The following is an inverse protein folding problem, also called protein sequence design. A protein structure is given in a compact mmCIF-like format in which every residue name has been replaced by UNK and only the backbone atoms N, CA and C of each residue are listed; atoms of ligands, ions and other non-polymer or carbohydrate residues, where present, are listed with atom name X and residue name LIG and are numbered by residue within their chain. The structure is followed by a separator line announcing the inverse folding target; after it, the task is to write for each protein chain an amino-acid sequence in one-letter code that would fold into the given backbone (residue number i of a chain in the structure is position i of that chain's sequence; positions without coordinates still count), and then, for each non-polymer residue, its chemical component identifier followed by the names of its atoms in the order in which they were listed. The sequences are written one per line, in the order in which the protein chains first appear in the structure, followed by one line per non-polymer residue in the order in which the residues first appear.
data_IF_962867518438
#
_entry.id   IF_962867518438
#
_cell.length_a   1.000
_cell.length_b   1.000
_cell.length_c   1.000
_cell.angle_alpha   90.00
_cell.angle_beta   90.00
_cell.angle_gamma   90.00
#
_symmetry.space_group_name_H-M   'P 1'
#
loop_
_entity.id
_entity.type
_entity.pdbx_description
1 polymer ?
#
# COMPACT_ATOMS: atom_id res chain seq x y z
N UNK A 1 -2.27 -10.62 12.24
CA UNK A 1 -2.30 -9.67 10.89
C UNK A 1 -3.86 -9.75 10.73
N UNK A 2 -4.48 -8.23 11.26
CA UNK A 2 -6.11 -7.86 11.20
C UNK A 2 -6.89 -8.17 10.04
N UNK A 3 -6.41 -9.01 9.25
CA UNK A 3 -7.08 -8.93 8.20
C UNK A 3 -7.88 -9.78 8.20
N UNK A 4 -8.00 -10.77 8.66
CA UNK A 4 -9.16 -11.82 9.59
C UNK A 4 -10.29 -11.20 9.89
N UNK A 5 -9.80 -10.16 10.48
CA UNK A 5 -11.13 -9.09 11.34
C UNK A 5 -12.04 -8.50 10.56
N UNK A 6 -11.66 -7.58 9.66
CA UNK A 6 -11.76 -7.16 8.68
C UNK A 6 -13.37 -7.02 7.79
N UNK A 7 -14.17 -7.05 8.23
CA UNK A 7 -15.90 -7.66 7.89
C UNK A 7 -15.69 -7.19 5.96
N UNK A 8 -16.14 -8.66 5.07
CA UNK A 8 -16.08 -8.61 4.06
C UNK A 8 -16.90 -7.48 3.23
N UNK A 9 -17.92 -7.18 3.87
CA UNK A 9 -18.65 -5.91 2.96
C UNK A 9 -17.70 -4.42 3.44
N UNK A 10 -16.80 -4.35 4.49
CA UNK A 10 -16.03 -3.15 4.34
C UNK A 10 -14.85 -3.33 3.34
N UNK A 11 -14.36 -4.48 2.28
CA UNK A 11 -13.44 -4.63 1.60
C UNK A 11 -14.29 -4.35 -0.10
N UNK A 12 -15.67 -5.14 0.19
CA UNK A 12 -16.45 -4.83 -0.94
C UNK A 12 -16.98 -3.51 -1.08
N UNK A 13 -16.70 -2.45 -0.42
CA UNK A 13 -17.48 -1.14 -0.37
C UNK A 13 -16.71 -0.08 -0.97
N UNK A 14 -14.82 -0.49 -0.50
CA UNK A 14 -13.34 -0.09 -0.81
C UNK A 14 -13.74 -0.51 -2.85
N UNK A 15 -13.81 -1.53 -3.10
CA UNK A 15 -13.31 -1.51 -4.46
C UNK A 15 -14.93 -0.84 -5.54
N UNK A 16 -15.94 -0.43 -4.39
CA UNK A 16 -17.20 -0.23 -5.36
C UNK A 16 -16.80 1.65 -5.24
N UNK A 17 -16.11 2.05 -4.66
CA UNK A 17 -15.93 3.32 -4.81
C UNK A 17 -15.58 4.12 -6.22
N UNK A 18 -16.29 5.11 -6.33
CA UNK A 18 -16.02 5.67 -8.02
C UNK A 18 -15.05 6.66 -7.62
N UNK A 19 -14.00 6.64 -8.12
CA UNK A 19 -12.63 7.45 -7.70
C UNK A 19 -13.30 9.03 -7.85
N UNK A 20 -13.43 9.14 -6.61
CA UNK A 20 -12.95 10.67 -6.87
C UNK A 20 -11.72 11.31 -7.48
N UNK A 21 -11.69 12.23 -8.52
CA UNK A 21 -10.51 12.34 -9.01
C UNK A 21 -9.34 13.36 -7.76
N UNK A 22 -8.60 13.03 -7.40
CA UNK A 22 -7.83 14.16 -5.75
C UNK A 22 -7.60 14.89 -6.74
N UNK A 23 -7.98 16.10 -6.99
CA UNK A 23 -7.70 17.15 -8.66
C UNK A 23 -6.21 17.73 -8.77
N UNK A 24 -5.58 18.22 -7.26
CA UNK A 24 -4.17 18.36 -7.02
C UNK A 24 -3.74 18.07 -5.89
N UNK A 25 -2.23 17.78 -6.26
CA UNK A 25 -1.40 17.12 -5.01
C UNK A 25 -0.68 18.42 -4.50
N UNK A 26 -0.51 18.16 -2.90
CA UNK A 26 0.24 19.25 -2.33
C UNK A 26 1.11 20.03 -2.92
N UNK A 27 1.97 19.56 -4.06
CA UNK A 27 2.98 20.25 -4.91
C UNK A 27 2.57 21.03 -5.60
N UNK A 28 1.49 20.46 -6.45
CA UNK A 28 0.79 21.55 -7.70
C UNK A 28 -0.20 22.35 -6.95
N UNK A 29 -0.84 22.07 -5.41
CA UNK A 29 -1.21 23.16 -4.89
C UNK A 29 -0.26 24.50 -4.51
N UNK A 30 0.77 24.08 -4.19
CA UNK A 30 1.71 25.56 -3.56
C UNK A 30 2.73 25.40 -4.85
N UNK A 31 2.16 24.98 -5.56
CA UNK A 31 3.33 25.53 -7.21
C UNK A 31 4.76 24.68 -6.44
N UNK A 32 4.95 24.06 -6.24
CA UNK A 32 6.64 23.47 -5.84
C UNK A 32 6.65 21.87 -6.87
N UNK A 33 8.01 22.03 -7.53
CA UNK A 33 8.39 20.89 -7.37
C UNK A 33 9.43 19.48 -6.97
N UNK A 34 8.65 18.51 -6.81
CA UNK A 34 8.93 17.92 -5.72
C UNK A 34 10.75 17.59 -5.14
N UNK A 35 11.23 16.88 -6.32
CA UNK A 35 12.84 16.75 -6.58
C UNK A 35 13.63 17.91 -5.87
N UNK A 36 13.30 19.27 -6.10
CA UNK A 36 13.66 20.48 -5.96
C UNK A 36 13.39 21.89 -5.10
N UNK A 37 12.10 21.37 -4.48
CA UNK A 37 11.62 22.51 -3.53
C UNK A 37 12.42 22.89 -2.53
N UNK A 38 12.71 23.98 -2.08
CA UNK A 38 13.53 24.12 -0.58
C UNK A 38 12.67 24.32 0.34
N UNK A 39 12.64 22.94 1.62
CA UNK A 39 11.93 22.77 2.40
C UNK A 39 12.76 23.36 3.83
N UNK A 40 11.77 23.98 4.96
CA UNK A 40 12.90 24.73 6.23
C UNK A 40 13.89 23.79 6.53
N UNK A 41 15.45 24.54 6.86
CA UNK A 41 16.00 24.04 7.40
C UNK A 41 15.94 22.60 8.10
N UNK A 42 15.23 22.77 8.80
CA UNK A 42 15.00 20.90 9.80
C UNK A 42 14.58 20.17 9.45
N UNK A 43 13.97 20.19 8.68
CA UNK A 43 13.45 19.65 7.54
C UNK A 43 14.57 19.06 6.16
N UNK A 44 15.52 19.53 5.62
CA UNK A 44 16.48 19.92 4.56
C UNK A 44 17.32 18.28 4.44
N UNK A 45 17.34 17.78 5.87
CA UNK A 45 18.16 15.91 5.54
C UNK A 45 17.24 15.35 5.32
N UNK A 46 15.96 15.67 6.09
CA UNK A 46 14.86 14.05 5.29
C UNK A 46 14.33 14.86 3.97
N UNK A 47 14.56 15.45 3.29
CA UNK A 47 14.06 15.79 2.28
C UNK A 47 15.47 15.34 1.15
N UNK A 48 16.09 15.62 1.18
CA UNK A 48 17.45 14.58 0.94
C UNK A 48 17.54 12.94 0.73
N UNK A 49 17.44 12.70 2.05
CA UNK A 49 17.13 10.68 2.02
C UNK A 49 16.15 10.53 0.97
N UNK A 50 14.90 11.45 1.33
CA UNK A 50 13.77 10.87 0.09
C UNK A 50 13.63 10.88 -1.21
N UNK A 51 14.41 12.04 -1.53
CA UNK A 51 15.34 12.40 -2.97
C UNK A 51 16.52 11.40 -3.45
N UNK A 52 16.93 10.95 -2.28
CA UNK A 52 18.19 9.85 -2.46
C UNK A 52 17.36 8.46 -2.83
N UNK A 53 16.29 8.29 -2.24
CA UNK A 53 15.69 6.80 -2.38
C UNK A 53 15.05 7.09 -3.96
N UNK A 54 14.51 8.30 -4.21
CA UNK A 54 13.70 9.11 -5.37
C UNK A 54 14.61 8.71 -6.84
N UNK A 55 15.97 8.74 -6.85
CA UNK A 55 16.86 9.12 -7.30
C UNK A 55 16.38 8.88 -9.06
N UNK A 56 16.10 7.82 -9.02
CA UNK A 56 15.06 6.90 -10.73
C UNK A 56 14.41 7.56 -11.16
N UNK A 57 13.24 8.43 -10.30
CA UNK A 57 12.30 9.48 -10.35
C UNK A 57 11.84 10.75 -11.17
N UNK A 58 11.26 10.99 -12.07
CA UNK A 58 10.71 12.31 -11.82
C UNK A 58 9.85 13.11 -11.15
N UNK A 59 9.59 14.55 -11.76
CA UNK A 59 8.97 15.18 -10.83
C UNK A 59 7.46 14.44 -11.14
N UNK A 60 7.06 14.11 -12.62
CA UNK A 60 5.48 13.79 -12.71
C UNK A 60 5.39 12.36 -12.05
N UNK A 61 6.40 11.79 -11.91
CA UNK A 61 6.40 10.22 -10.85
C UNK A 61 6.17 10.26 -9.71
N UNK A 62 6.72 11.44 -9.06
CA UNK A 62 6.16 11.99 -7.81
C UNK A 62 5.04 12.55 -7.38
N UNK A 63 4.73 13.15 -8.38
CA UNK A 63 3.05 13.78 -8.38
C UNK A 63 2.25 12.49 -8.62
N UNK A 64 2.28 11.86 -9.64
CA UNK A 64 1.48 10.72 -9.74
C UNK A 64 1.79 9.61 -8.54
N UNK A 65 2.61 9.44 -7.96
CA UNK A 65 2.47 9.29 -7.14
C UNK A 65 1.92 9.19 -5.56
N UNK A 66 2.15 10.56 -5.12
CA UNK A 66 1.25 11.90 -4.55
C UNK A 66 0.14 11.67 -4.67
N UNK A 67 -0.32 12.13 -5.60
CA UNK A 67 -1.68 11.55 -6.11
C UNK A 67 -2.15 10.38 -5.45
N UNK A 68 -1.83 8.95 -5.81
CA UNK A 68 -2.09 7.90 -5.37
C UNK A 68 -2.19 7.62 -3.57
N UNK A 69 -1.13 8.15 -3.25
CA UNK A 69 -0.78 8.14 -1.60
C UNK A 69 -2.35 8.89 -0.96
N UNK A 70 -2.69 10.34 -1.36
CA UNK A 70 -4.13 10.55 -0.93
C UNK A 70 -5.34 10.08 -0.97
N UNK A 71 -5.19 9.31 -2.67
CA UNK A 71 -6.64 8.22 -2.58
C UNK A 71 -6.16 7.55 -1.96
N UNK A 72 -4.95 5.95 -1.43
CA UNK A 72 -4.78 5.18 -0.64
C UNK A 72 -5.50 5.77 1.05
N UNK A 73 -4.83 6.78 1.54
CA UNK A 73 -5.04 7.13 2.91
C UNK A 73 -6.62 7.55 2.79
N UNK A 74 -7.64 8.28 1.69
CA UNK A 74 -8.65 8.57 1.74
C UNK A 74 -9.96 6.97 1.74
N UNK A 75 -9.38 5.92 1.36
CA UNK A 75 -9.89 4.71 0.98
C UNK A 75 -9.71 4.28 2.27
N UNK A 76 -8.30 4.63 2.81
CA UNK A 76 -7.34 3.90 4.08
C UNK A 76 -8.14 4.49 5.45
N UNK A 77 -8.83 5.50 5.19
CA UNK A 77 -9.87 6.17 6.53
C UNK A 77 -10.93 5.33 6.67
N UNK A 78 -12.05 4.88 5.98
CA UNK A 78 -13.00 3.86 5.75
C UNK A 78 -12.80 2.54 6.63
N UNK A 79 -11.08 1.95 6.05
CA UNK A 79 -10.96 0.38 6.65
C UNK A 79 -10.17 0.55 8.19
N UNK A 80 -9.15 1.96 8.13
CA UNK A 80 -8.88 2.26 9.52
C UNK A 80 -10.03 2.59 10.98
N UNK A 81 -11.23 3.18 10.08
CA UNK A 81 -12.15 3.49 11.11
C UNK A 81 -12.73 2.09 11.79
N UNK A 82 -12.99 1.34 10.73
CA UNK A 82 -13.80 -0.52 10.83
C UNK A 82 -12.51 -1.18 11.51
N UNK A 83 -11.56 -1.29 11.30
CA UNK A 83 -10.32 -2.13 12.05
C UNK A 83 -10.30 -1.03 13.61
N UNK A 84 -10.30 0.06 13.86
CA UNK A 84 -10.20 0.57 15.35
C UNK A 84 -12.01 -0.04 16.48
N UNK A 85 -12.61 -0.01 15.32
CA UNK A 85 -14.02 -0.68 15.89
C UNK A 85 -14.11 -2.25 16.14
N UNK A 86 -12.76 -2.71 16.29
CA UNK A 86 -12.96 -4.28 16.67
C UNK A 86 -11.68 -4.20 17.79
N UNK A 87 -11.26 -3.12 18.17
CA UNK A 87 -10.34 -3.58 19.61
C UNK A 87 -11.34 -2.64 20.57
N UNK A 88 -11.48 -3.59 21.12
CA UNK A 88 -12.19 -3.54 22.89
C UNK A 88 -11.03 -2.65 23.72
N UNK A 89 -10.12 -2.59 23.61
CA UNK A 89 -8.80 -1.60 24.26
C UNK A 89 -9.39 0.12 23.99
N UNK A 90 -9.63 0.54 24.93
CA UNK A 90 -9.96 1.81 24.80
C UNK A 90 -8.91 2.70 24.40
N UNK A 91 -8.45 2.64 23.47
CA UNK A 91 -6.53 3.14 23.53
C UNK A 91 -7.26 4.42 22.43
N UNK A 92 -7.00 5.63 22.60
CA UNK A 92 -6.85 6.94 22.04
C UNK A 92 -6.18 6.07 20.70
N UNK A 93 -5.38 5.34 20.24
CA UNK A 93 -4.57 5.21 18.98
C UNK A 93 -4.88 6.41 18.07
N UNK A 94 -3.78 7.42 18.27
CA UNK A 94 -3.68 8.38 16.75
C UNK A 94 -3.35 8.04 15.41
N UNK A 95 -3.83 7.74 14.58
CA UNK A 95 -3.58 7.39 13.19
C UNK A 95 -2.97 8.53 12.84
N UNK A 96 -1.59 7.99 11.99
CA UNK A 96 -0.73 9.07 11.15
C UNK A 96 -0.61 8.55 9.93
N UNK A 97 -0.85 9.57 8.95
CA UNK A 97 -0.83 9.13 7.35
C UNK A 97 0.40 8.09 7.03
N UNK A 98 1.88 8.42 7.99
CA UNK A 98 2.71 7.38 7.83
C UNK A 98 2.51 5.84 8.09
N UNK A 99 1.77 5.73 9.52
CA UNK A 99 1.18 4.40 10.29
C UNK A 99 0.21 4.35 9.46
N UNK A 100 -1.11 4.85 9.01
CA UNK A 100 -2.31 4.66 8.03
C UNK A 100 -1.81 3.70 6.51
N UNK A 101 -0.83 4.49 5.72
CA UNK A 101 -0.22 4.18 4.90
C UNK A 101 0.82 2.93 5.30
N UNK A 102 1.36 2.30 6.10
CA UNK A 102 1.70 1.17 6.70
C UNK A 102 1.25 0.54 6.77
N UNK A 103 -0.31 0.06 7.40
CA UNK A 103 -1.20 -0.51 7.47
C UNK A 103 -1.77 -1.01 6.24
N UNK A 104 -1.76 -0.06 5.12
CA UNK A 104 -2.79 -0.24 3.76
C UNK A 104 -1.86 -0.54 2.74
N UNK A 105 -0.04 -0.90 3.04
CA UNK A 105 0.63 -1.17 2.10
C UNK A 105 0.18 -2.81 2.14
N UNK A 106 0.04 -3.62 3.00
CA UNK A 106 -0.51 -5.05 2.66
C UNK A 106 -2.10 -5.03 1.69
N UNK A 107 -2.63 -3.48 1.25
CA UNK A 107 -3.68 -4.06 0.96
C UNK A 107 -3.57 -3.47 -0.71
N UNK A 108 -2.43 -2.86 -0.60
CA UNK A 108 -2.75 -2.14 -2.29
C UNK A 108 -1.47 -2.64 -3.22
N UNK A 109 -1.81 -2.53 -4.23
CA UNK A 109 -0.66 -3.11 -5.57
C UNK A 109 -0.23 -1.91 -6.07
N UNK A 110 1.28 -2.04 -6.18
CA UNK A 110 1.57 -0.63 -6.53
C UNK A 110 1.64 -0.35 -8.16
N UNK A 111 1.49 -1.72 -8.84
CA UNK A 111 1.96 -2.01 -10.34
C UNK A 111 1.11 -1.72 -10.91
N UNK A 112 -0.21 -0.92 -10.35
CA UNK A 112 -1.10 -0.31 -11.29
C UNK A 112 -1.35 0.89 -11.46
N UNK A 113 -0.03 1.99 -11.03
CA UNK A 113 0.47 3.21 -11.11
C UNK A 113 1.28 2.89 -12.35
N UNK A 114 1.51 1.98 -13.12
CA UNK A 114 1.64 2.33 -14.26
C UNK A 114 3.26 2.72 -14.26
N UNK A 115 4.28 2.64 -13.07
CA UNK A 115 5.57 3.30 -12.53
C UNK A 115 6.43 1.92 -12.59
N UNK A 116 7.20 1.84 -13.59
CA UNK A 116 7.79 0.60 -13.78
C UNK A 116 9.05 0.64 -12.14
N UNK A 117 8.78 -0.62 -11.67
CA UNK A 117 9.52 -1.05 -10.52
C UNK A 117 9.49 0.09 -9.08
N UNK A 118 8.25 0.82 -9.14
CA UNK A 118 7.90 1.27 -8.27
C UNK A 118 7.59 0.40 -6.54
N UNK A 119 8.73 1.00 -5.82
CA UNK A 119 8.60 0.16 -4.40
C UNK A 119 7.59 1.50 -2.91
N UNK A 120 7.13 0.05 -2.08
CA UNK A 120 7.00 0.93 -1.08
C UNK A 120 7.69 1.62 -0.63
N UNK A 121 9.39 1.29 -0.51
CA UNK A 121 10.57 2.48 0.35
C UNK A 121 10.10 3.83 -1.03
N UNK A 122 9.92 3.96 -2.10
CA UNK A 122 9.66 5.34 -2.95
C UNK A 122 8.23 5.59 -2.82
N UNK A 123 7.35 4.81 -2.34
CA UNK A 123 6.30 5.58 -1.52
C UNK A 123 6.22 6.17 -0.84
N UNK A 124 6.65 6.02 0.59
CA UNK A 124 7.01 6.23 1.89
C UNK A 124 8.04 7.44 1.58
N UNK A 125 8.48 7.63 0.80
CA UNK A 125 9.14 8.72 0.23
C UNK A 125 8.86 9.76 0.11
N UNK A 126 7.89 9.44 -1.22
CA UNK A 126 7.30 10.52 -1.53
C UNK A 126 6.33 11.22 -0.06
N UNK A 127 5.62 10.25 0.33
CA UNK A 127 4.99 10.87 1.50
C UNK A 127 5.38 11.90 2.50
N UNK A 128 7.06 11.37 2.52
CA UNK A 128 7.40 12.44 3.54
C UNK A 128 7.81 13.59 2.82
N UNK A 129 8.15 13.79 1.13
CA UNK A 129 8.31 14.69 0.69
C UNK A 129 6.97 15.63 0.51
N UNK A 130 5.36 15.39 0.71
CA UNK A 130 4.36 15.54 0.79
C UNK A 130 4.38 16.04 2.02
N UNK A 131 4.39 15.59 3.49
CA UNK A 131 4.76 15.88 4.70
C UNK A 131 5.63 17.23 4.60
N UNK A 132 6.78 17.34 4.15
CA UNK A 132 7.68 18.46 3.94
C UNK A 132 7.23 19.53 3.77
N UNK A 133 6.55 19.32 2.31
CA UNK A 133 6.04 20.42 1.55
C UNK A 133 4.39 21.43 2.45
N UNK A 134 4.05 20.19 3.24
CA UNK A 134 2.95 21.08 4.38
C UNK A 134 3.66 21.89 5.60
N UNK A 135 4.59 21.71 5.95
CA UNK A 135 4.80 22.32 6.99
C UNK A 135 5.53 23.68 6.49
N UNK A 136 4.95 24.86 7.39
CA UNK A 136 5.20 26.10 6.72
C UNK A 136 6.57 26.44 7.03
N UNK A 137 7.28 27.09 5.48
CA UNK A 137 8.40 27.32 6.40
C UNK A 137 8.46 29.38 6.87
N UNK A 138 7.65 29.62 6.87
CA UNK A 138 7.48 30.87 7.93
C UNK A 138 5.94 31.35 8.77
N UNK A 139 5.69 31.25 10.04
CA UNK A 139 4.79 31.17 10.84
C UNK A 139 5.07 32.40 11.78
N UNK A 140 6.36 32.73 11.97
CA UNK A 140 6.91 33.70 12.84
C UNK A 140 7.00 35.30 12.98
N UNK A 141 6.42 35.21 11.46
CA UNK A 141 6.59 36.61 11.51
C UNK A 141 5.24 37.81 11.55
N UNK A 142 3.96 37.04 11.32
CA UNK A 142 2.56 38.17 10.90
C UNK A 142 1.96 37.73 12.05
N UNK A 143 2.42 37.46 13.06
CA UNK A 143 1.22 37.12 14.31
C UNK A 143 1.52 38.46 15.19
N UNK A 144 0.46 38.99 15.82
CA UNK A 144 0.85 40.03 16.62
C UNK A 144 1.03 39.17 18.18
N UNK A 145 1.33 40.22 19.44
CA UNK A 145 1.57 39.92 20.67
C UNK A 145 0.46 39.97 21.63
N UNK A 146 -1.16 39.18 21.11
CA UNK A 146 -2.25 39.76 22.13
C UNK A 146 -2.04 38.23 22.65
N UNK A 147 -2.96 37.80 23.39
CA UNK A 147 -3.27 36.39 23.84
C UNK A 147 -3.39 35.41 23.25
N UNK A 148 -4.46 35.91 22.10
CA UNK A 148 -5.38 34.88 20.66
C UNK A 148 -3.43 34.85 20.17
N UNK A 149 -3.13 35.40 19.87
CA UNK A 149 -1.93 35.28 18.82
C UNK A 149 -1.03 34.45 19.40
N UNK A 150 -0.99 34.54 20.51
CA UNK A 150 0.31 33.66 21.53
C UNK A 150 -0.17 32.20 21.52
N UNK A 151 -1.65 31.92 21.48
CA UNK A 151 -2.50 30.38 21.79
C UNK A 151 -1.62 29.67 20.36
N UNK A 152 -2.03 31.26 19.21
CA UNK A 152 -2.14 30.31 18.05
C UNK A 152 -0.81 30.30 17.14
N UNK A 153 0.36 31.24 18.13
CA UNK A 153 1.66 30.23 17.84
C UNK A 153 1.93 29.80 18.71
N UNK A 154 1.55 29.32 19.67
CA UNK A 154 2.34 28.02 20.55
C UNK A 154 1.29 26.74 19.91
N UNK A 155 0.23 26.82 19.67
CA UNK A 155 -0.42 25.51 18.64
C UNK A 155 0.05 25.41 17.80
N UNK A 156 0.69 26.09 16.75
CA UNK A 156 1.13 25.84 15.82
C UNK A 156 2.54 25.36 15.64
N UNK A 157 3.40 25.29 16.80
CA UNK A 157 4.87 25.35 17.11
C UNK A 157 4.76 23.34 17.63
N UNK A 158 3.58 23.64 17.98
CA UNK A 158 3.08 22.06 18.67
C UNK A 158 2.99 21.01 17.30
N UNK A 159 1.87 21.65 16.43
CA UNK A 159 1.71 21.08 15.18
C UNK A 159 2.82 20.79 14.77
N UNK A 160 4.02 22.05 14.45
CA UNK A 160 4.99 21.52 13.86
C UNK A 160 5.91 20.60 14.46
N UNK A 161 5.88 20.40 15.43
CA UNK A 161 6.42 19.34 15.99
C UNK A 161 6.37 17.76 15.76
N UNK A 162 4.73 18.21 16.16
CA UNK A 162 4.25 16.83 15.73
C UNK A 162 4.26 16.26 14.57
N UNK A 163 4.14 16.62 13.27
CA UNK A 163 4.47 16.61 11.80
C UNK A 163 6.11 16.19 11.82
N UNK A 164 6.76 17.01 12.15
CA UNK A 164 8.03 16.64 12.24
C UNK A 164 8.53 15.29 12.74
N UNK A 165 7.98 14.86 13.72
CA UNK A 165 7.78 13.45 14.77
C UNK A 165 7.27 12.41 13.34
N UNK A 166 6.48 12.85 12.85
CA UNK A 166 5.43 12.17 11.63
C UNK A 166 6.50 11.82 10.99
N UNK A 167 7.33 12.99 10.09
CA UNK A 167 8.07 12.95 9.14
C UNK A 167 9.42 11.66 9.18
N UNK A 168 9.74 11.87 10.35
CA UNK A 168 10.77 11.32 11.20
C UNK A 168 10.33 9.47 11.11
N UNK A 169 9.21 9.47 11.63
CA UNK A 169 8.91 8.14 11.52
C UNK A 169 8.67 7.66 10.01
N UNK A 170 7.76 8.63 8.81
CA UNK A 170 7.93 8.44 7.97
C UNK A 170 9.15 7.94 6.99
N UNK A 171 9.84 8.77 7.05
CA UNK A 171 11.08 8.03 6.50
C UNK A 171 11.89 7.16 6.63
N UNK A 172 12.30 7.16 7.84
CA UNK A 172 12.74 6.06 8.39
C UNK A 172 12.49 4.52 7.77
N UNK A 173 10.84 4.60 8.04
CA UNK A 173 10.04 3.32 7.04
C UNK A 173 10.74 3.15 6.06
N UNK A 174 10.33 4.37 4.93
CA UNK A 174 11.42 4.68 3.60
C UNK A 174 12.58 3.68 3.76
N UNK A 175 13.53 3.93 4.87
CA UNK A 175 14.69 3.61 4.56
C UNK A 175 14.74 2.08 5.16
N UNK A 176 14.41 1.30 6.14
CA UNK A 176 14.10 0.36 6.04
C UNK A 176 13.48 -0.76 5.20
N UNK A 177 12.62 0.25 4.30
CA UNK A 177 12.49 -0.75 3.01
C UNK A 177 13.38 -0.85 1.81
N UNK A 178 14.00 0.14 2.19
CA UNK A 178 14.87 0.33 0.85
C UNK A 178 15.94 -0.63 0.89
N UNK A 179 16.51 -0.77 2.67
CA UNK A 179 17.76 -1.70 2.87
C UNK A 179 17.06 -3.40 2.95
N UNK A 180 16.02 -3.49 3.01
CA UNK A 180 15.23 -4.99 2.85
C UNK A 180 15.54 -5.12 1.13
N UNK A 181 14.66 -4.29 1.08
CA UNK A 181 14.54 -4.33 -0.57
C UNK A 181 16.16 -4.45 -1.71
N UNK A 182 17.63 -4.27 -1.44
CA UNK A 182 18.69 -4.77 -1.47
C UNK A 182 18.98 -5.84 -1.46
N UNK A 183 18.42 -5.82 -0.26
CA UNK A 183 18.75 -7.46 0.52
C UNK A 183 18.48 -8.52 -0.36
N UNK A 184 17.14 -8.94 -1.27
CA UNK A 184 16.40 -9.69 -1.37
C UNK A 184 16.15 -9.56 -2.89
N UNK A 185 17.36 -9.35 -3.78
CA UNK A 185 17.40 -9.58 -5.25
C UNK A 185 18.74 -11.04 -4.98
N UNK A 186 18.23 -11.83 -5.02
CA UNK A 186 18.57 -13.00 -6.25
C UNK A 186 17.62 -14.01 -6.54
N UNK A 187 17.82 -14.70 -7.94
CA UNK A 187 17.56 -15.77 -8.45
C UNK A 187 16.00 -15.98 -8.92
N UNK A 188 15.55 -15.91 -10.20
CA UNK A 188 14.72 -16.83 -10.92
C UNK A 188 15.40 -16.48 -12.26
N UNK A 189 15.32 -17.85 -12.71
CA UNK A 189 15.67 -18.10 -14.20
C UNK A 189 14.47 -17.67 -14.88
N UNK A 190 14.68 -16.60 -16.37
CA UNK A 190 13.64 -16.39 -17.69
C UNK A 190 12.25 -17.59 -17.25
N UNK A 191 13.12 -18.76 -17.56
CA UNK A 191 12.07 -19.71 -18.17
C UNK A 191 10.98 -20.15 -16.82
N UNK A 192 11.35 -20.06 -15.62
CA UNK A 192 10.57 -19.64 -14.86
C UNK A 192 8.87 -19.64 -14.51
N UNK A 193 9.52 -17.81 -14.65
CA UNK A 193 8.73 -16.90 -14.83
C UNK A 193 7.60 -17.03 -15.41
N UNK A 194 7.99 -17.21 -16.59
CA UNK A 194 7.04 -17.18 -17.86
C UNK A 194 5.88 -18.78 -17.82
N UNK A 195 6.65 -19.50 -17.19
CA UNK A 195 6.02 -20.64 -16.92
C UNK A 195 4.79 -20.83 -15.43
N UNK A 196 5.45 -19.16 -14.62
CA UNK A 196 4.20 -19.26 -13.56
C UNK A 196 3.67 -18.01 -14.00
N UNK A 197 3.52 -17.24 -15.21
CA UNK A 197 2.90 -16.27 -15.37
C UNK A 197 1.47 -17.01 -16.49
N UNK A 198 1.89 -18.13 -17.03
CA UNK A 198 1.00 -19.04 -18.07
C UNK A 198 0.04 -19.65 -16.94
N UNK A 199 0.14 -20.27 -15.72
CA UNK A 199 -0.55 -20.89 -15.01
C UNK A 199 -1.50 -20.08 -14.00
N UNK A 200 -1.12 -18.91 -13.82
CA UNK A 200 -1.82 -17.75 -12.83
C UNK A 200 -3.00 -17.89 -12.92
N UNK A 201 -3.80 -17.70 -14.01
CA UNK A 201 -5.24 -17.81 -14.64
C UNK A 201 -6.12 -19.32 -14.07
N UNK A 202 -5.08 -20.26 -14.27
CA UNK A 202 -6.02 -21.02 -13.53
C UNK A 202 -5.98 -21.38 -11.57
N UNK A 203 -4.38 -20.77 -11.26
CA UNK A 203 -4.12 -20.86 -10.24
C UNK A 203 -5.24 -19.98 -9.27
N UNK A 204 -5.61 -18.42 -10.09
CA UNK A 204 -6.23 -17.57 -9.85
C UNK A 204 -7.94 -18.20 -9.82
N UNK A 205 -8.45 -19.39 -10.94
CA UNK A 205 -9.52 -19.44 -10.43
C UNK A 205 -9.62 -20.53 -9.67
N UNK A 206 -8.87 -21.57 -9.42
CA UNK A 206 -9.16 -22.38 -7.71
C UNK A 206 -9.02 -21.70 -6.98
N UNK A 207 -8.38 -20.73 -6.62
CA UNK A 207 -8.48 -20.22 -5.30
C UNK A 207 -9.72 -19.32 -5.26
N UNK A 208 -10.11 -18.26 -6.03
CA UNK A 208 -11.85 -18.18 -6.87
C UNK A 208 -12.72 -18.98 -5.93
N UNK A 209 -12.43 -20.55 -6.39
CA UNK A 209 -12.99 -21.54 -6.21
C UNK A 209 -13.78 -22.08 -4.30
N UNK A 210 -12.49 -21.78 -4.53
CA UNK A 210 -12.08 -22.28 -2.97
C UNK A 210 -12.64 -21.19 -1.54
N UNK A 211 -11.91 -19.87 -2.45
CA UNK A 211 -12.70 -18.83 -1.55
C UNK A 211 -14.32 -18.59 -1.14
N UNK A 212 -15.04 -19.10 -2.30
CA UNK A 212 -16.23 -18.89 -2.70
C UNK A 212 -17.18 -20.11 -1.65
N UNK A 213 -16.69 -21.44 -1.82
CA UNK A 213 -17.61 -22.14 -1.69
C UNK A 213 -16.81 -23.59 -0.99
N UNK A 214 -15.27 -23.26 -0.75
CA UNK A 214 -14.73 -24.52 -0.02
C UNK A 214 -13.94 -24.67 1.04
N UNK A 215 -14.20 -23.16 1.57
CA UNK A 215 -12.93 -22.89 2.69
C UNK A 215 -12.54 -23.44 4.47
N UNK A 216 -14.34 -24.13 4.31
CA UNK A 216 -14.16 -25.19 5.11
C UNK A 216 -13.52 -26.69 5.57
N UNK A 217 -13.28 -26.88 3.76
CA UNK A 217 -12.82 -27.90 3.64
C UNK A 217 -10.89 -28.26 3.81
N UNK A 218 -10.39 -29.34 4.43
CA UNK A 218 -9.48 -29.77 4.08
C UNK A 218 -8.81 -28.88 2.71
N UNK A 219 -7.22 -28.95 2.46
CA UNK A 219 -6.55 -28.31 1.80
C UNK A 219 -7.19 -29.96 0.08
N UNK A 220 -6.59 -30.60 0.47
CA UNK A 220 -6.63 -31.84 0.00
C UNK A 220 -7.91 -31.87 -0.71
N UNK A 221 -9.43 -31.80 0.16
CA UNK A 221 -10.22 -31.93 -0.01
C UNK A 221 -11.12 -31.38 -0.95
N UNK A 222 -10.78 -29.77 -0.84
CA UNK A 222 -10.96 -28.49 -1.51
C UNK A 222 -10.39 -29.08 -2.67
N UNK A 223 -9.26 -29.30 -3.16
CA UNK A 223 -8.34 -29.23 -4.54
C UNK A 223 -9.14 -30.52 -5.16
N UNK A 224 -9.57 -31.80 -4.74
CA UNK A 224 -10.18 -32.81 -5.51
C UNK A 224 -11.52 -32.12 -5.67
N UNK A 225 -12.40 -31.50 -5.37
CA UNK A 225 -13.64 -30.51 -5.38
C UNK A 225 -13.73 -29.51 -6.45
N UNK A 226 -12.49 -28.92 -6.37
CA UNK A 226 -12.67 -27.92 -7.34
C UNK A 226 -12.18 -28.56 -8.35
N UNK A 227 -11.29 -29.43 -8.64
CA UNK A 227 -10.76 -30.39 -9.82
C UNK A 227 -11.96 -30.59 -10.81
N UNK A 228 -12.72 -31.93 -10.24
CA UNK A 228 -13.69 -32.20 -10.60
C UNK A 228 -15.00 -31.22 -11.02
N UNK A 229 -15.20 -29.88 -10.72
CA UNK A 229 -15.69 -28.92 -11.42
C UNK A 229 -15.58 -28.44 -12.76
N UNK A 230 -14.24 -28.37 -12.49
CA UNK A 230 -13.71 -27.40 -13.90
C UNK A 230 -13.65 -28.64 -14.82
N UNK A 231 -13.31 -30.09 -14.28
CA UNK A 231 -13.47 -31.24 -15.50
C UNK A 231 -14.49 -31.10 -16.15
N UNK A 232 -15.82 -31.13 -15.15
CA UNK A 232 -17.36 -31.07 -15.43
C UNK A 232 -17.77 -30.25 -16.13
N UNK A 233 -17.49 -28.93 -16.02
CA UNK A 233 -17.47 -27.92 -17.11
C UNK A 233 -16.75 -27.55 -17.87
N UNK A 234 -15.71 -28.40 -18.52
CA UNK A 234 -14.79 -28.65 -19.49
C UNK A 234 -13.91 -27.20 -19.28
N UNK A 235 -13.84 -26.47 -18.14
CA UNK A 235 -13.45 -24.76 -18.03
C UNK A 235 -11.53 -24.42 -19.22
N UNK A 236 -11.52 -23.88 -19.90
CA UNK A 236 -10.15 -23.92 -20.51
C UNK A 236 -9.03 -23.31 -19.78
N UNK A 237 -9.24 -22.86 -18.96
CA UNK A 237 -8.34 -23.23 -18.00
C UNK A 237 -7.26 -23.94 -17.68
N UNK A 238 -7.64 -25.34 -17.55
CA UNK A 238 -7.12 -26.45 -17.48
C UNK A 238 -6.22 -26.96 -18.26
N UNK A 239 -6.59 -26.69 -19.43
CA UNK A 239 -5.32 -26.53 -20.30
C UNK A 239 -4.22 -25.87 -20.43
N UNK A 240 -3.83 -24.91 -19.52
CA UNK A 240 -2.79 -23.59 -19.13
C UNK A 240 -1.87 -24.55 -18.24
N UNK A 241 -2.20 -25.89 -17.31
CA UNK A 241 -1.70 -27.08 -16.51
C UNK A 241 -1.11 -27.87 -17.25
N UNK A 242 -0.48 -28.65 -17.12
CA UNK A 242 0.32 -29.69 -17.42
C UNK A 242 0.90 -30.96 -16.53
N UNK A 243 0.38 -30.62 -15.64
CA UNK A 243 0.16 -31.61 -14.28
C UNK A 243 -0.45 -32.82 -14.41
N UNK A 244 0.17 -33.80 -14.19
CA UNK A 244 -0.77 -35.14 -14.63
C UNK A 244 -1.49 -35.36 -12.83
N UNK A 245 -1.51 -34.38 -11.98
CA UNK A 245 -2.66 -34.76 -10.93
C UNK A 245 -3.11 -32.93 -10.86
N UNK A 246 -3.81 -32.75 -11.13
CA UNK A 246 -4.56 -31.39 -10.97
C UNK A 246 -4.80 -31.31 -9.29
N UNK A 247 -5.84 -31.91 -8.50
CA UNK A 247 -6.30 -32.03 -7.38
C UNK A 247 -5.17 -31.55 -6.59
N UNK A 248 -3.89 -32.32 -6.75
CA UNK A 248 -3.04 -32.28 -5.89
C UNK A 248 -2.08 -30.83 -6.09
N UNK A 249 -2.05 -30.38 -7.39
CA UNK A 249 -1.66 -28.94 -7.31
C UNK A 249 -2.09 -27.80 -7.27
N UNK A 250 -3.80 -28.22 -6.71
CA UNK A 250 -4.46 -27.17 -6.61
C UNK A 250 -4.58 -27.19 -4.82
N UNK A 251 -4.46 -28.14 -4.17
CA UNK A 251 -4.23 -28.50 -3.08
C UNK A 251 -2.86 -27.60 -2.76
N UNK A 252 -1.87 -27.65 -3.49
CA UNK A 252 -0.71 -26.97 -2.89
C UNK A 252 -0.89 -25.63 -3.02
N UNK A 253 -1.79 -24.82 -4.07
CA UNK A 253 -2.00 -23.64 -3.78
C UNK A 253 -2.83 -23.08 -3.56
N UNK A 254 -3.74 -23.61 -2.69
CA UNK A 254 -4.93 -23.66 -1.85
C UNK A 254 -3.89 -23.31 -0.42
N UNK A 255 -3.04 -24.46 0.10
CA UNK A 255 -2.36 -24.39 1.10
C UNK A 255 -1.84 -22.97 1.10
N UNK A 256 -0.43 -22.97 -0.47
CA UNK A 256 0.40 -21.87 -0.10
C UNK A 256 -0.37 -20.06 -0.02
N UNK A 257 -1.49 -20.64 -0.39
CA UNK A 257 -2.41 -19.30 -0.41
C UNK A 257 -2.94 -19.11 1.35
N UNK A 258 -3.52 -19.55 1.68
CA UNK A 258 -3.59 -20.06 3.14
C UNK A 258 -2.76 -19.62 4.47
N UNK A 259 -1.09 -19.83 3.95
CA UNK A 259 -0.32 -19.63 4.56
C UNK A 259 0.65 -18.47 4.46
N UNK A 260 -0.26 -17.70 3.39
CA UNK A 260 0.14 -16.65 2.79
C UNK A 260 1.83 -16.12 2.06
N UNK A 261 2.16 -17.57 1.42
CA UNK A 261 3.54 -17.84 0.57
C UNK A 261 2.99 -17.68 -0.86
N UNK A 262 1.72 -17.46 -1.38
CA UNK A 262 1.22 -16.98 -2.55
C UNK A 262 0.16 -15.98 -2.13
N UNK A 263 0.19 -14.68 -2.92
CA UNK A 263 -0.64 -13.90 -2.94
C UNK A 263 -1.09 -13.96 -4.41
N UNK A 264 -2.81 -13.34 -4.33
CA UNK A 264 -3.52 -12.90 -5.61
C UNK A 264 -3.12 -12.05 -6.29
N UNK A 265 -2.86 -11.85 -7.74
CA UNK A 265 -2.72 -10.32 -8.32
C UNK A 265 -4.25 -9.45 -8.63
N UNK A 266 -3.71 -8.19 -8.68
CA UNK A 266 -4.35 -7.38 -8.51
C UNK A 266 -5.31 -7.03 -9.97
N UNK A 267 -5.92 -7.56 -10.44
CA UNK A 267 -6.30 -7.42 -11.95
C UNK A 267 -6.69 -6.03 -12.22
N UNK A 268 -6.82 -5.59 -13.35
CA UNK A 268 -6.77 -3.86 -13.85
C UNK A 268 -7.69 -4.04 -14.72
#
# INVERSE_FOLDING_TARGET
MYQDKIPQEVIQSLTKSERKVVDKSVFERKNLLPLTFAPSDILNGVCHIARDILNARTNEDVITISKAITWMLYQGDRLLFALLRFDESDRDVYACEGRDLYFLHHYFDLSTLNIEGLSWAEVFAVLALMQCAEVPNEIEEELDNDPLSQSLKQSSNNFILFQQAEIADTIARAEVLADTQINHKKLGSAGGEEKAKRIEPLKVEVINRYLKNYTSYSNKKAGEIIDAELTNERHSLLLLSVAEELNLQFAKWIGAFRNGKWKMPINS
#
